data_IF_486334602890
#
_entry.id   IF_486334602890
#
_cell.length_a   1.000
_cell.length_b   1.000
_cell.length_c   1.000
_cell.angle_alpha   90.00
_cell.angle_beta   90.00
_cell.angle_gamma   90.00
#
_symmetry.space_group_name_H-M   'P 1'
#
loop_
_entity.id
_entity.type
_entity.pdbx_description
1 polymer ?
#
# COMPACT_ATOMS: atom_id res chain seq x y z
N UNK A 1 -9.18 -24.17 -37.16
CA UNK A 1 -9.30 -23.75 -35.88
C UNK A 1 -8.61 -22.58 -35.62
N UNK A 2 -9.76 -21.36 -36.01
CA UNK A 2 -8.95 -19.72 -35.89
C UNK A 2 -9.95 -19.20 -35.19
N UNK A 3 -9.82 -19.21 -34.05
CA UNK A 3 -10.51 -18.18 -32.90
C UNK A 3 -9.77 -16.91 -33.23
N UNK A 4 -10.25 -16.14 -34.39
CA UNK A 4 -9.85 -14.64 -34.04
C UNK A 4 -10.84 -14.07 -33.32
N UNK A 5 -10.14 -13.16 -31.69
CA UNK A 5 -10.67 -12.58 -31.25
C UNK A 5 -11.19 -11.04 -32.04
N UNK A 6 -12.24 -11.69 -32.01
CA UNK A 6 -13.02 -10.14 -32.64
C UNK A 6 -13.37 -9.07 -31.80
N UNK A 7 -13.07 -8.54 -30.29
CA UNK A 7 -12.82 -7.77 -29.64
C UNK A 7 -12.02 -8.04 -28.51
N UNK A 8 -10.91 -7.14 -27.91
CA UNK A 8 -10.46 -7.70 -26.70
C UNK A 8 -10.65 -6.83 -26.16
N UNK A 9 -10.63 -6.66 -24.58
CA UNK A 9 -10.33 -5.62 -23.72
C UNK A 9 -9.12 -6.10 -22.59
N UNK A 10 -8.49 -4.89 -22.35
CA UNK A 10 -7.23 -5.19 -21.39
C UNK A 10 -7.16 -4.08 -20.42
N UNK A 11 -7.88 -4.55 -19.08
CA UNK A 11 -7.83 -3.73 -17.82
C UNK A 11 -6.74 -3.29 -17.58
N UNK A 12 -5.94 -2.24 -16.79
CA UNK A 12 -4.81 -1.89 -16.46
C UNK A 12 -4.98 -0.72 -15.13
N UNK A 13 -3.38 -0.72 -14.75
CA UNK A 13 -3.62 0.53 -13.56
C UNK A 13 -2.07 1.29 -13.75
N UNK A 14 -1.67 1.72 -14.74
CA UNK A 14 0.18 1.95 -14.57
C UNK A 14 0.29 2.78 -13.05
N UNK A 15 -0.24 3.02 -12.33
CA UNK A 15 0.07 3.60 -11.24
C UNK A 15 0.37 2.71 -10.34
N UNK A 16 0.03 0.87 -10.57
CA UNK A 16 0.68 0.00 -9.61
C UNK A 16 1.56 -0.80 -9.85
N UNK A 17 2.27 -1.78 -9.34
CA UNK A 17 3.17 -2.58 -9.51
C UNK A 17 3.00 -3.30 -10.82
N UNK A 18 4.42 -2.46 -11.54
CA UNK A 18 4.65 -3.34 -12.65
C UNK A 18 5.30 -4.88 -12.51
N UNK A 19 5.01 -5.88 -13.44
CA UNK A 19 6.16 -7.23 -12.98
C UNK A 19 7.43 -7.33 -12.69
N UNK A 20 7.83 -7.92 -11.95
CA UNK A 20 9.38 -7.77 -11.33
C UNK A 20 10.11 -8.44 -12.34
N UNK A 21 11.48 -7.23 -12.38
CA UNK A 21 12.12 -7.70 -13.32
C UNK A 21 13.54 -7.33 -12.56
N UNK A 22 14.66 -8.34 -12.72
CA UNK A 22 15.92 -8.53 -11.95
C UNK A 22 17.02 -7.75 -12.73
N UNK A 23 16.41 -6.99 -13.53
CA UNK A 23 17.69 -6.01 -14.10
C UNK A 23 16.78 -4.53 -14.46
N UNK A 24 18.16 -3.26 -14.11
CA UNK A 24 17.33 -2.00 -14.22
C UNK A 24 16.33 -1.84 -15.38
N UNK A 25 15.35 -1.13 -15.13
CA UNK A 25 14.12 -0.87 -16.48
C UNK A 25 14.77 -0.26 -17.74
N UNK A 26 16.12 0.41 -17.49
CA UNK A 26 16.65 1.16 -18.78
C UNK A 26 17.63 0.23 -20.07
N UNK A 27 17.61 -1.15 -18.74
CA UNK A 27 18.37 -2.15 -19.66
C UNK A 27 17.57 -2.46 -20.76
N UNK A 28 18.32 -3.16 -21.93
CA UNK A 28 17.90 -3.62 -22.86
C UNK A 28 16.99 -4.75 -22.88
N UNK A 29 17.13 -5.99 -21.87
CA UNK A 29 15.85 -6.89 -21.70
C UNK A 29 15.19 -6.23 -21.02
N UNK A 30 15.26 -5.14 -20.36
CA UNK A 30 13.84 -4.73 -19.97
C UNK A 30 13.11 -4.28 -20.85
N UNK A 31 13.79 -3.39 -21.57
CA UNK A 31 12.74 -2.40 -22.84
C UNK A 31 12.18 -3.13 -23.51
N UNK A 32 12.49 -4.53 -23.81
CA UNK A 32 12.29 -5.14 -25.40
C UNK A 32 11.71 -6.45 -24.65
N UNK A 33 12.15 -7.56 -23.19
CA UNK A 33 11.61 -8.63 -23.07
C UNK A 33 10.63 -8.18 -21.62
N UNK A 34 10.85 -6.98 -21.10
CA UNK A 34 9.71 -6.97 -19.57
C UNK A 34 9.12 -5.72 -19.88
N UNK A 35 8.51 -5.52 -21.07
CA UNK A 35 7.35 -4.20 -21.24
C UNK A 35 6.34 -4.74 -21.04
N UNK A 36 5.29 -4.44 -20.16
CA UNK A 36 3.93 -4.92 -20.18
C UNK A 36 3.14 -4.77 -21.52
N UNK A 37 2.36 -5.67 -22.18
CA UNK A 37 1.52 -5.84 -23.33
C UNK A 37 1.09 -4.36 -23.25
N UNK A 38 0.58 -3.86 -22.38
CA UNK A 38 -0.47 -2.82 -22.42
C UNK A 38 0.28 -1.51 -22.57
N UNK A 39 1.90 -0.97 -21.67
CA UNK A 39 2.09 -0.38 -21.83
C UNK A 39 3.13 0.13 -23.17
N UNK A 40 2.72 -1.36 -24.25
CA UNK A 40 3.39 -1.17 -25.68
C UNK A 40 1.61 -0.67 -26.94
N UNK A 41 0.59 -1.48 -26.25
CA UNK A 41 -0.56 -0.85 -26.93
C UNK A 41 -0.69 0.44 -26.85
N UNK A 42 -0.98 0.73 -25.33
CA UNK A 42 -0.58 2.46 -25.29
C UNK A 42 -0.01 3.47 -25.51
N UNK A 43 1.18 3.00 -26.19
CA UNK A 43 2.29 3.69 -26.93
C UNK A 43 2.10 3.78 -28.44
N UNK A 44 0.86 2.94 -28.76
CA UNK A 44 0.12 3.35 -30.33
C UNK A 44 -0.87 4.15 -30.04
N UNK A 45 -1.22 5.39 -31.01
CA UNK A 45 -2.16 6.28 -30.97
C UNK A 45 -3.64 5.69 -31.73
N UNK A 46 -3.50 4.42 -31.78
CA UNK A 46 -4.39 3.24 -32.73
C UNK A 46 -5.47 2.46 -31.53
N UNK A 47 -4.94 2.22 -30.27
CA UNK A 47 -5.58 1.73 -29.27
C UNK A 47 -6.29 2.94 -28.44
N UNK A 48 -7.80 2.80 -28.35
CA UNK A 48 -8.18 3.74 -28.11
C UNK A 48 -8.54 3.82 -26.33
N UNK A 49 -8.15 4.35 -25.40
CA UNK A 49 -8.00 4.42 -23.79
C UNK A 49 -9.20 5.12 -23.41
N UNK A 50 -9.89 4.19 -22.67
CA UNK A 50 -11.29 4.74 -21.83
C UNK A 50 -10.51 4.83 -20.18
N UNK A 51 -10.19 6.09 -18.98
CA UNK A 51 -10.03 6.10 -18.27
C UNK A 51 -11.32 5.80 -16.91
N UNK A 52 -11.04 5.34 -16.37
CA UNK A 52 -11.67 5.08 -14.85
C UNK A 52 -11.61 5.64 -13.85
N UNK A 53 -12.34 6.84 -13.58
CA UNK A 53 -11.13 8.23 -12.60
C UNK A 53 -12.29 7.73 -11.01
N UNK A 54 -13.81 6.70 -11.03
CA UNK A 54 -14.24 7.20 -10.14
C UNK A 54 -13.90 5.86 -9.23
N UNK A 55 -13.79 6.21 -7.67
CA UNK A 55 -13.42 4.89 -6.96
C UNK A 55 -14.35 4.55 -6.11
N UNK A 56 -15.02 3.42 -5.85
CA UNK A 56 -15.74 3.18 -5.07
C UNK A 56 -15.32 2.42 -3.60
N UNK A 57 -14.34 2.03 -3.41
CA UNK A 57 -13.33 1.56 -2.64
C UNK A 57 -13.18 2.05 -1.18
N UNK A 58 -12.89 3.10 -1.19
CA UNK A 58 -12.67 3.70 0.09
C UNK A 58 -13.12 5.04 1.01
N UNK A 59 -12.88 5.14 1.99
CA UNK A 59 -13.97 6.43 2.64
C UNK A 59 -13.16 7.36 1.60
N UNK A 60 -14.20 8.58 1.45
CA UNK A 60 -13.47 9.82 0.68
C UNK A 60 -12.37 10.32 1.02
N UNK A 61 -12.37 10.49 2.23
CA UNK A 61 -10.60 11.16 2.95
C UNK A 61 -9.80 10.57 2.69
N UNK A 62 -9.92 8.90 2.19
CA UNK A 62 -8.71 8.15 2.41
C UNK A 62 -7.93 8.42 1.05
N UNK A 63 -9.05 9.02 0.11
CA UNK A 63 -8.94 8.49 -1.40
C UNK A 63 -8.04 10.19 -1.85
N UNK A 64 -8.11 11.56 -0.72
CA UNK A 64 -7.14 12.26 -1.28
C UNK A 64 -6.00 12.45 -1.38
N UNK A 65 -5.51 11.90 -0.61
CA UNK A 65 -3.82 11.70 -0.60
C UNK A 65 -3.41 10.61 -1.63
N UNK A 66 -3.90 9.56 -1.87
CA UNK A 66 -3.39 8.91 -3.15
C UNK A 66 -3.85 9.90 -4.38
N UNK A 67 -4.95 10.51 -4.54
CA UNK A 67 -5.47 10.98 -5.54
C UNK A 67 -4.14 12.11 -6.19
N UNK A 68 -3.82 12.93 -4.82
CA UNK A 68 -3.11 13.59 -5.19
C UNK A 68 -1.52 13.45 -5.75
N UNK A 69 -1.08 12.58 -5.00
CA UNK A 69 0.36 11.83 -5.33
C UNK A 69 0.52 10.91 -6.14
N UNK A 70 -0.77 10.30 -6.75
CA UNK A 70 -0.43 9.53 -7.75
C UNK A 70 -0.79 9.87 -8.82
N UNK A 71 -2.25 10.36 -9.39
CA UNK A 71 -2.99 10.61 -10.07
C UNK A 71 -3.31 11.85 -10.28
N UNK A 72 -2.56 12.84 -10.16
CA UNK A 72 -3.11 14.13 -10.00
C UNK A 72 -4.01 14.98 -10.05
N UNK A 73 -5.12 14.24 -8.84
CA UNK A 73 -5.97 14.45 -8.74
C UNK A 73 -7.17 14.16 -9.21
N UNK A 74 -7.15 13.55 -10.21
CA UNK A 74 -8.10 12.81 -11.41
C UNK A 74 -9.25 11.88 -10.80
N UNK A 75 -8.69 11.50 -9.79
CA UNK A 75 -9.53 9.91 -8.32
C UNK A 75 -10.69 10.76 -7.76
N UNK A 76 -12.17 10.52 -7.90
CA UNK A 76 -13.44 10.68 -7.86
C UNK A 76 -13.69 9.70 -6.49
N UNK A 77 -14.39 10.28 -5.74
CA UNK A 77 -14.73 9.27 -4.54
C UNK A 77 -16.28 8.78 -5.21
N UNK A 78 -16.67 7.50 -5.46
CA UNK A 78 -18.07 7.18 -5.33
C UNK A 78 -18.89 6.59 -4.44
N UNK A 79 -17.73 6.87 -3.33
CA UNK A 79 -18.76 6.82 -1.68
C UNK A 79 -18.75 7.64 -1.34
N UNK A 80 -19.81 7.55 -0.01
CA UNK A 80 -19.91 8.82 0.58
C UNK A 80 -19.11 8.67 1.81
N UNK A 81 -18.42 9.14 2.94
CA UNK A 81 -17.91 9.03 4.18
C UNK A 81 -18.62 8.11 4.87
N UNK A 82 -19.51 8.72 5.24
CA UNK A 82 -21.38 7.09 6.07
C UNK A 82 -20.89 6.47 5.69
N UNK A 83 -20.97 5.81 4.74
CA UNK A 83 -20.87 4.25 4.30
C UNK A 83 -19.26 3.76 4.67
N UNK A 84 -18.35 4.82 4.97
CA UNK A 84 -17.21 4.03 5.49
C UNK A 84 -16.52 4.52 7.02
N UNK A 85 -17.30 4.15 7.97
CA UNK A 85 -17.08 4.74 9.36
C UNK A 85 -16.43 3.82 10.11
N UNK A 86 -16.56 2.52 10.34
CA UNK A 86 -16.09 1.46 10.90
C UNK A 86 -14.51 1.50 11.57
N UNK A 87 -13.82 2.26 11.14
CA UNK A 87 -12.81 3.00 11.75
C UNK A 87 -12.90 3.86 12.38
N UNK A 88 -13.63 5.16 11.97
CA UNK A 88 -13.48 6.42 12.86
C UNK A 88 -14.56 5.90 13.96
N UNK A 89 -15.56 5.11 14.01
CA UNK A 89 -16.62 4.45 15.15
C UNK A 89 -15.24 3.98 16.04
N UNK A 90 -15.06 3.18 16.19
CA UNK A 90 -14.02 2.27 16.69
C UNK A 90 -12.13 2.79 16.84
N UNK A 91 -11.80 3.71 16.27
CA UNK A 91 -10.82 4.43 16.88
C UNK A 91 -10.76 6.00 16.79
N UNK A 92 -10.36 6.77 17.99
CA UNK A 92 -10.40 7.65 18.33
C UNK A 92 -9.11 8.28 17.68
N UNK A 93 -9.47 9.30 16.82
CA UNK A 93 -8.78 10.10 16.05
C UNK A 93 -8.38 11.52 16.31
N UNK A 94 -7.53 12.34 16.49
CA UNK A 94 -7.03 13.55 16.29
C UNK A 94 -8.62 14.34 15.12
N UNK A 95 -8.66 14.19 13.89
CA UNK A 95 -9.41 14.81 13.63
C UNK A 95 -10.29 13.43 13.14
N UNK A 96 -12.02 13.47 13.49
CA UNK A 96 -13.19 12.39 13.90
C UNK A 96 -13.21 12.30 11.73
N UNK A 97 -12.55 12.99 11.36
CA UNK A 97 -13.18 12.96 9.51
C UNK A 97 -12.15 12.09 8.91
N UNK A 98 -11.24 12.22 9.55
CA UNK A 98 -9.99 11.76 8.22
C UNK A 98 -9.85 10.27 9.07
N UNK A 99 -9.75 9.02 8.35
CA UNK A 99 -9.63 7.67 8.75
C UNK A 99 -8.48 7.22 8.79
N UNK A 100 -6.92 8.26 8.77
CA UNK A 100 -5.85 8.08 9.09
C UNK A 100 -5.41 8.29 9.94
N UNK A 101 -4.04 7.24 10.75
CA UNK A 101 -3.53 7.33 11.64
C UNK A 101 -2.21 7.25 11.18
N UNK A 102 -1.08 8.39 11.45
CA UNK A 102 0.30 7.83 11.60
C UNK A 102 0.10 8.19 12.79
N UNK A 103 1.21 7.01 13.53
CA UNK A 103 1.89 6.38 14.56
C UNK A 103 3.09 6.40 14.71
N UNK A 104 3.93 7.03 15.07
CA UNK A 104 5.57 7.52 15.38
C UNK A 104 5.70 6.42 16.64
N UNK A 105 6.80 5.25 15.96
CA UNK A 105 7.19 4.19 16.34
C UNK A 105 8.63 4.90 17.00
N UNK A 106 9.28 4.98 18.37
CA UNK A 106 10.51 4.85 18.34
C UNK A 106 11.20 3.73 18.57
N UNK A 107 11.73 3.18 17.99
CA UNK A 107 12.33 1.89 17.35
C UNK A 107 13.68 1.65 16.70
N UNK A 108 14.47 0.71 16.48
CA UNK A 108 15.26 0.79 15.53
C UNK A 108 15.24 -0.40 14.26
N UNK A 109 15.57 -0.11 13.42
CA UNK A 109 15.04 -1.37 12.38
C UNK A 109 16.41 -1.59 12.59
N UNK A 110 16.41 -3.44 12.13
CA UNK A 110 18.13 -4.14 12.04
C UNK A 110 18.16 -5.01 10.45
N UNK A 111 19.06 -4.93 9.48
CA UNK A 111 19.38 -4.85 8.88
C UNK A 111 19.47 -6.50 8.72
N UNK A 112 19.10 -7.55 7.61
CA UNK A 112 19.25 -8.79 7.57
C UNK A 112 21.19 -9.02 6.30
N UNK A 113 21.17 -10.16 6.79
CA UNK A 113 22.23 -10.17 5.59
C UNK A 113 21.85 -10.21 3.80
N UNK A 114 20.23 -10.70 4.01
CA UNK A 114 19.48 -10.28 2.79
C UNK A 114 19.69 -9.44 2.43
N UNK A 115 19.71 -7.81 3.24
CA UNK A 115 19.78 -6.68 2.55
C UNK A 115 17.80 -6.37 2.94
N UNK A 116 17.28 -6.99 3.96
CA UNK A 116 15.77 -6.75 4.10
C UNK A 116 15.95 -6.40 5.82
N UNK A 117 14.84 -5.67 6.49
CA UNK A 117 14.58 -5.26 7.42
C UNK A 117 13.31 -6.06 8.37
N UNK A 118 13.70 -5.54 9.44
CA UNK A 118 12.89 -5.89 10.45
C UNK A 118 13.35 -4.92 12.18
N UNK A 119 11.86 -4.29 12.05
CA UNK A 119 11.77 -3.70 13.46
C UNK A 119 10.95 -4.36 14.79
N UNK A 120 11.33 -4.35 15.86
CA UNK A 120 10.12 -4.88 17.25
C UNK A 120 9.72 -4.03 17.62
N UNK A 121 10.06 -2.85 17.68
CA UNK A 121 8.69 -1.71 18.68
C UNK A 121 7.85 -1.22 17.77
N UNK A 122 7.86 -1.74 16.37
CA UNK A 122 6.82 -1.76 15.31
C UNK A 122 5.89 -2.79 15.30
N UNK A 123 6.84 -3.94 15.31
CA UNK A 123 5.82 -5.56 15.93
C UNK A 123 5.04 -5.23 16.45
N UNK A 124 6.03 -4.72 18.17
CA UNK A 124 4.99 -4.68 18.92
C UNK A 124 3.69 -3.79 19.12
N UNK A 125 3.76 -2.77 18.72
CA UNK A 125 3.13 -1.49 18.62
C UNK A 125 2.08 -1.81 17.45
N UNK A 126 1.95 -2.80 15.93
CA UNK A 126 1.46 -3.25 15.74
C UNK A 126 0.61 -4.35 16.48
N UNK A 127 0.81 -5.03 17.11
CA UNK A 127 -0.09 -6.28 17.73
C UNK A 127 -1.00 -5.55 18.72
N UNK A 128 -0.69 -4.54 19.66
CA UNK A 128 -1.16 -3.60 20.62
C UNK A 128 -2.03 -3.39 19.89
N UNK A 129 -2.28 -2.36 18.60
CA UNK A 129 -3.55 -2.02 18.07
C UNK A 129 -4.14 -3.10 17.55
N UNK A 130 -4.06 -4.48 16.93
CA UNK A 130 -4.74 -4.98 16.55
C UNK A 130 -5.34 -5.59 17.43
N UNK A 131 -4.55 -6.12 19.00
CA UNK A 131 -5.30 -6.56 19.97
C UNK A 131 -6.59 -5.43 20.52
N UNK A 132 -6.27 -4.25 20.38
CA UNK A 132 -6.93 -3.17 20.68
C UNK A 132 -8.49 -3.43 20.04
N UNK A 133 -8.03 -3.26 18.54
CA UNK A 133 -9.23 -3.28 17.61
C UNK A 133 -10.36 -4.91 17.71
N UNK A 134 -9.68 -5.75 17.95
CA UNK A 134 -10.53 -6.98 18.29
C UNK A 134 -11.10 -6.84 19.95
N UNK A 135 -10.55 -6.51 20.53
CA UNK A 135 -11.25 -6.47 21.72
C UNK A 135 -12.84 -4.84 21.70
N UNK A 136 -12.20 -4.60 20.76
CA UNK A 136 -13.40 -3.73 20.49
C UNK A 136 -14.48 -4.23 19.48
N UNK A 137 -14.47 -5.51 19.10
CA UNK A 137 -15.45 -6.04 17.98
C UNK A 137 -15.02 -6.39 16.86
N UNK A 138 -14.28 -5.79 16.64
CA UNK A 138 -13.61 -5.44 14.72
C UNK A 138 -13.18 -6.96 14.57
N UNK A 139 -13.83 -7.64 13.46
CA UNK A 139 -12.96 -8.94 13.50
C UNK A 139 -12.51 -9.05 12.74
N UNK A 140 -11.63 -10.30 12.76
CA UNK A 140 -10.11 -10.36 12.52
C UNK A 140 -9.84 -10.34 10.98
N UNK A 141 -11.05 -10.85 10.31
CA UNK A 141 -11.15 -10.97 8.52
C UNK A 141 -11.35 -9.50 8.33
N UNK A 142 -11.59 -8.35 8.99
CA UNK A 142 -11.42 -7.07 8.49
C UNK A 142 -10.89 -6.38 8.67
N UNK A 143 -9.40 -7.01 9.11
CA UNK A 143 -8.14 -6.56 9.49
C UNK A 143 -6.79 -7.37 8.54
N UNK A 144 -6.13 -6.28 8.25
CA UNK A 144 -4.80 -6.87 7.29
C UNK A 144 -3.55 -5.96 7.93
N UNK A 145 -2.33 -6.75 7.94
CA UNK A 145 -1.17 -5.91 8.54
C UNK A 145 -0.40 -5.83 6.47
N UNK A 146 0.15 -5.11 6.50
CA UNK A 146 1.23 -4.96 5.35
C UNK A 146 2.10 -4.64 5.39
N UNK A 147 2.97 -4.62 4.95
CA UNK A 147 5.00 -4.48 5.52
C UNK A 147 5.67 -4.28 4.22
N UNK A 148 6.74 -3.47 3.93
CA UNK A 148 7.36 -3.40 2.92
C UNK A 148 8.27 -4.75 2.86
N UNK A 149 8.93 -5.20 4.33
CA UNK A 149 10.09 -5.82 4.48
C UNK A 149 9.55 -7.30 4.64
N UNK A 150 10.70 -8.28 3.90
CA UNK A 150 10.18 -9.71 3.98
C UNK A 150 10.59 -10.03 5.42
N UNK A 151 11.64 -9.78 6.05
CA UNK A 151 11.66 -10.24 7.72
C UNK A 151 10.94 -9.49 8.67
N UNK A 152 10.90 -8.51 8.47
CA UNK A 152 9.52 -7.81 9.27
C UNK A 152 8.31 -8.63 8.98
N UNK A 153 8.11 -9.19 7.90
CA UNK A 153 7.20 -10.18 7.54
C UNK A 153 7.25 -11.25 8.34
N UNK A 154 8.15 -12.17 8.66
CA UNK A 154 8.69 -13.59 9.31
C UNK A 154 8.16 -13.05 10.52
N UNK A 155 8.25 -11.92 11.21
CA UNK A 155 8.89 -12.01 12.52
C UNK A 155 6.90 -11.93 12.78
N UNK A 156 6.38 -11.37 11.65
CA UNK A 156 4.61 -11.37 12.24
C UNK A 156 4.14 -12.61 11.60
N UNK A 157 4.76 -13.52 11.39
CA UNK A 157 3.87 -14.34 10.76
C UNK A 157 3.29 -15.70 12.04
N UNK A 158 3.98 -15.79 13.07
CA UNK A 158 3.46 -16.23 14.47
C UNK A 158 2.28 -15.70 14.35
N UNK A 159 2.22 -14.30 14.98
CA UNK A 159 1.12 -13.25 15.58
C UNK A 159 -0.15 -13.48 14.92
N UNK A 160 0.12 -12.96 13.77
CA UNK A 160 -1.13 -13.01 12.70
C UNK A 160 -1.70 -14.75 12.47
N UNK A 161 -0.60 -15.71 12.66
CA UNK A 161 -1.85 -16.74 13.02
C UNK A 161 -2.36 -16.68 13.76
N UNK A 162 -2.22 -16.80 14.90
CA UNK A 162 -2.49 -17.02 15.83
C UNK A 162 -3.51 -15.84 16.42
N UNK A 163 -3.70 -14.79 15.82
CA UNK A 163 -5.33 -13.73 15.75
C UNK A 163 -6.12 -13.28 14.40
N UNK A 164 -5.67 -14.61 13.70
CA UNK A 164 -6.27 -14.84 12.52
C UNK A 164 -6.93 -13.10 11.46
N UNK A 165 -5.39 -12.86 11.42
CA UNK A 165 -5.70 -11.41 10.64
C UNK A 165 -4.60 -11.63 9.01
N UNK A 166 -5.08 -11.13 7.84
CA UNK A 166 -4.41 -11.12 6.87
C UNK A 166 -2.73 -10.71 6.90
N UNK A 167 -1.90 -11.12 6.79
CA UNK A 167 -0.07 -10.80 6.78
C UNK A 167 -0.09 -11.03 5.47
N UNK A 168 0.81 -9.72 4.42
CA UNK A 168 1.26 -9.36 2.89
C UNK A 168 2.20 -8.61 3.25
N UNK A 169 3.17 -9.14 2.21
CA UNK A 169 4.43 -7.70 1.98
C UNK A 169 3.33 -6.74 1.06
N UNK A 170 3.93 -5.70 0.74
CA UNK A 170 3.63 -4.69 -0.27
C UNK A 170 3.75 -4.94 -1.96
N UNK A 171 4.55 -5.99 -2.00
CA UNK A 171 5.06 -6.16 -3.24
C UNK A 171 4.02 -7.94 -3.35
N UNK A 172 3.36 -8.61 -2.40
CA UNK A 172 2.42 -9.77 -2.63
C UNK A 172 1.12 -9.21 -2.03
N UNK A 173 0.56 -8.24 -2.23
CA UNK A 173 -0.74 -7.72 -1.69
C UNK A 173 -1.51 -7.19 -3.32
N UNK A 174 -2.39 -8.81 -3.56
CA UNK A 174 -2.65 -8.64 -4.92
C UNK A 174 -4.12 -8.73 -4.83
N UNK A 175 -5.09 -7.36 -5.45
CA UNK A 175 -6.26 -7.53 -5.11
C UNK A 175 -7.27 -7.47 -3.87
N UNK A 176 -6.87 -7.76 -3.21
CA UNK A 176 -7.21 -7.80 -1.53
C UNK A 176 -7.45 -7.19 -1.12
N UNK A 177 -8.71 -6.25 -0.51
CA UNK A 177 -8.91 -5.27 0.22
C UNK A 177 -9.44 -5.62 1.63
N UNK A 178 -9.24 -4.76 2.52
CA UNK A 178 -9.54 -4.87 4.30
C UNK A 178 -10.28 -3.36 4.41
N UNK A 179 -11.42 -4.12 5.71
CA UNK A 179 -11.88 -2.38 6.47
C UNK A 179 -10.42 -1.82 6.74
N UNK A 180 -10.18 -2.41 7.34
CA UNK A 180 -8.95 -1.98 8.71
C UNK A 180 -7.63 -2.26 7.77
N UNK A 181 -6.69 -1.75 7.76
CA UNK A 181 -4.94 -2.00 7.51
C UNK A 181 -3.97 -1.08 8.41
N UNK A 182 -2.97 -2.12 8.88
CA UNK A 182 -2.05 -1.37 9.18
C UNK A 182 -0.73 -1.24 8.46
N UNK A 183 -0.10 -0.44 7.85
CA UNK A 183 0.93 -0.54 7.09
C UNK A 183 1.98 -0.49 8.22
N UNK A 184 3.32 -1.21 7.75
CA UNK A 184 4.39 -1.08 8.82
C UNK A 184 5.44 -0.77 7.67
N UNK A 185 6.28 0.29 7.70
CA UNK A 185 7.94 0.90 7.15
C UNK A 185 8.77 0.26 7.33
N UNK A 186 8.74 -0.49 8.52
CA UNK A 186 9.88 -0.85 9.36
C UNK A 186 11.24 -0.30 9.29
N UNK A 187 11.53 0.31 8.32
CA UNK A 187 13.30 1.25 8.45
C UNK A 187 13.29 2.60 9.03
N UNK A 188 14.22 2.17 9.95
CA UNK A 188 14.27 3.52 10.53
C UNK A 188 16.43 3.90 9.76
N UNK A 189 16.39 5.08 10.34
CA UNK A 189 17.67 5.72 9.77
C UNK A 189 18.09 5.33 7.81
N UNK A 190 17.03 6.40 7.70
CA UNK A 190 17.24 6.44 5.72
C UNK A 190 17.53 7.61 5.54
N UNK A 191 18.50 7.75 4.74
CA UNK A 191 18.97 9.10 4.09
C UNK A 191 18.12 8.50 2.55
N UNK A 192 18.18 9.36 1.31
CA UNK A 192 17.32 9.93 0.23
C UNK A 192 18.06 9.05 -0.57
N UNK A 193 19.33 8.72 -0.68
CA UNK A 193 19.97 7.70 -1.53
C UNK A 193 19.62 6.72 -1.14
N UNK A 194 19.31 6.04 -0.56
CA UNK A 194 18.98 4.37 0.04
C UNK A 194 17.83 4.39 0.03
N UNK A 195 16.46 5.08 0.20
CA UNK A 195 14.94 4.96 0.94
C UNK A 195 14.25 4.53 -0.92
N UNK A 196 14.82 3.84 -1.52
CA UNK A 196 14.26 3.99 -3.19
C UNK A 196 13.43 3.27 -3.03
N UNK A 197 13.23 2.07 -2.29
CA UNK A 197 12.42 0.84 -2.13
C UNK A 197 11.32 1.08 -1.65
N UNK A 198 11.37 2.02 -0.63
CA UNK A 198 10.32 2.55 0.20
C UNK A 198 9.66 3.88 0.07
N UNK A 199 10.31 4.35 -0.49
CA UNK A 199 10.08 5.85 -1.35
C UNK A 199 9.13 5.84 -2.54
N UNK A 200 9.13 4.63 -3.42
CA UNK A 200 8.44 4.25 -4.61
C UNK A 200 7.09 4.09 -4.61
N UNK A 201 6.92 5.16 -4.92
CA UNK A 201 5.38 5.86 -5.76
C UNK A 201 4.53 4.52 -6.25
N UNK A 202 4.78 3.42 -6.77
CA UNK A 202 4.01 2.44 -6.92
C UNK A 202 3.63 1.20 -6.20
N UNK A 203 4.34 1.51 -4.91
CA UNK A 203 4.35 0.44 -3.92
C UNK A 203 3.63 1.82 -3.16
N UNK A 204 4.14 2.43 -2.85
CA UNK A 204 2.90 3.33 -1.90
C UNK A 204 1.80 3.69 -2.08
N UNK A 205 1.66 3.63 -3.63
CA UNK A 205 -0.11 3.96 -3.66
C UNK A 205 -1.19 2.47 -3.69
N UNK A 206 -0.23 1.03 -3.67
CA UNK A 206 -0.57 -0.26 -3.85
C UNK A 206 -1.13 0.27 -1.85
N UNK A 207 -0.02 -0.17 -1.11
CA UNK A 207 -0.04 0.27 0.07
C UNK A 207 -1.07 1.13 0.41
N UNK A 208 -1.20 2.47 -0.21
CA UNK A 208 -1.77 3.39 0.89
C UNK A 208 -3.51 3.14 0.77
N UNK A 209 -3.75 2.31 -0.89
CA UNK A 209 -5.14 2.22 -1.48
C UNK A 209 -5.63 0.57 -1.04
N UNK A 210 -5.04 -0.04 0.06
CA UNK A 210 -5.91 -1.32 0.28
C UNK A 210 -6.57 -0.89 1.20
N UNK A 211 -6.83 -0.06 2.16
CA UNK A 211 -8.37 -0.45 3.37
C UNK A 211 -9.44 0.75 2.25
N UNK A 212 -10.87 0.21 2.90
CA UNK A 212 -11.81 0.70 2.76
C UNK A 212 -12.06 1.77 3.66
N UNK A 213 -12.17 1.45 4.79
CA UNK A 213 -12.84 2.00 6.13
C UNK A 213 -11.41 2.87 6.63
N UNK A 214 -10.51 2.38 6.85
CA UNK A 214 -9.18 2.83 7.46
C UNK A 214 -8.23 2.61 7.44
N UNK A 215 -6.76 3.14 7.47
CA UNK A 215 -5.19 2.81 7.44
C UNK A 215 -4.68 3.73 8.99
N UNK A 216 -3.99 2.51 9.66
CA UNK A 216 -2.99 3.11 9.95
C UNK A 216 -1.41 3.34 9.23
N UNK A 217 -0.29 3.71 9.49
CA UNK A 217 1.01 3.80 9.18
C UNK A 217 1.72 3.83 10.32
N UNK A 218 2.75 3.11 10.31
CA UNK A 218 3.42 2.50 11.93
C UNK A 218 5.06 2.87 10.91
N UNK A 219 5.75 3.51 11.33
CA UNK A 219 7.07 4.04 11.23
C UNK A 219 7.70 5.17 12.13
N UNK A 220 9.21 5.61 12.06
CA UNK A 220 10.29 6.64 11.95
C UNK A 220 9.83 7.88 11.61
N UNK A 221 8.69 8.66 12.31
CA UNK A 221 8.52 10.00 11.21
C UNK A 221 9.93 10.79 10.83
N UNK A 222 11.07 10.62 11.62
CA UNK A 222 11.99 10.90 11.16
C UNK A 222 12.98 10.46 9.78
N UNK A 223 12.56 9.05 9.68
CA UNK A 223 13.17 8.41 8.55
C UNK A 223 12.25 8.75 7.23
N UNK A 224 10.98 8.84 7.78
CA UNK A 224 10.18 9.09 6.64
C UNK A 224 10.31 10.39 5.83
N UNK A 225 9.96 11.30 6.95
CA UNK A 225 9.75 12.79 6.18
C UNK A 225 11.44 13.35 5.67
N UNK A 226 12.53 12.24 5.79
CA UNK A 226 13.76 12.15 4.83
C UNK A 226 13.60 11.95 3.45
N UNK A 227 12.71 11.49 3.19
CA UNK A 227 12.05 10.89 1.70
C UNK A 227 10.95 11.50 1.44
N UNK A 228 11.23 11.78 -0.02
CA UNK A 228 10.54 13.14 -0.89
C UNK A 228 8.60 12.62 -0.77
N UNK A 229 8.42 11.35 -1.07
CA UNK A 229 7.07 10.70 -1.27
C UNK A 229 6.51 10.69 0.00
N UNK A 230 7.34 10.54 0.93
CA UNK A 230 6.90 9.91 2.52
C UNK A 230 6.57 11.45 3.15
N UNK A 231 7.60 12.03 2.96
CA UNK A 231 7.73 13.77 3.44
C UNK A 231 5.90 14.51 3.22
N UNK A 232 5.42 13.77 2.05
CA UNK A 232 4.13 14.33 1.45
C UNK A 232 2.96 13.99 2.28
N UNK A 233 3.32 12.93 2.77
CA UNK A 233 2.30 12.17 3.68
C UNK A 233 2.05 12.41 4.96
N UNK A 234 3.28 12.58 5.50
CA UNK A 234 3.88 13.34 7.12
C UNK A 234 3.37 14.15 7.38
#
# INVERSE_FOLDING_TARGET
MSSKFVRSLFPHNFRQLAPHIRCPRTASPAQYGARGVIDLLVSKEAVPVASLCTTYRAHSQLNTLPSSLFYSNALVSGTSACNRRLFLDNVRCRNENIPFLFVNVSGTSIKSVGGSHSNTEELNACSTIIEGLLRKGIPSSSLAIITFYKDQFRRLEQFSHDVDVDLHTVDSVQGREKDVVLLLTTRTGIEASSGAFLDDALRMNVALTRSRHGTFVLGSAESLRALPNWSRVL
#
